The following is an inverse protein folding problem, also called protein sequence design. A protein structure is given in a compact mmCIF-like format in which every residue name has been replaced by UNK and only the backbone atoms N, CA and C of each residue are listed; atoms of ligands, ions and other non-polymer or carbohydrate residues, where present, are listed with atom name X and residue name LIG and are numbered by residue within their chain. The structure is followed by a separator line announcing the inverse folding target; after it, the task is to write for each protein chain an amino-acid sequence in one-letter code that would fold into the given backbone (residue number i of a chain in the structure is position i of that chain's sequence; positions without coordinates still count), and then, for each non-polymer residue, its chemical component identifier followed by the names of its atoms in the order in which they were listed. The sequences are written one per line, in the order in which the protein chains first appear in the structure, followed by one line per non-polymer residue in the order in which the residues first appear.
data_IF_325588473490
#
_entry.id   IF_325588473490
#
_cell.length_a   1.000
_cell.length_b   1.000
_cell.length_c   1.000
_cell.angle_alpha   90.00
_cell.angle_beta   90.00
_cell.angle_gamma   90.00
#
_symmetry.space_group_name_H-M   'P 1'
#
loop_
_entity.id
_entity.type
_entity.pdbx_description
1 polymer ?
#
# COMPACT_ATOMS: atom_id res chain seq x y z
N UNK A 1 -1.41 -13.53 37.57
CA UNK A 1 -1.53 -14.63 36.59
C UNK A 1 -0.71 -13.99 35.23
N UNK A 2 0.02 -14.30 34.51
CA UNK A 2 0.61 -14.02 33.98
C UNK A 2 0.40 -14.50 32.29
N UNK A 3 -0.31 -13.35 31.73
CA UNK A 3 -0.97 -13.79 30.61
C UNK A 3 -0.09 -14.79 29.46
N UNK A 4 -0.86 -15.58 29.22
CA UNK A 4 -0.32 -16.58 27.96
C UNK A 4 0.97 -15.21 27.06
N UNK A 5 2.20 -15.81 26.60
CA UNK A 5 3.04 -15.11 25.96
C UNK A 5 2.16 -14.49 24.58
N UNK A 6 1.52 -15.94 23.91
CA UNK A 6 0.56 -15.89 22.52
C UNK A 6 -0.02 -15.05 22.58
N UNK A 7 -1.39 -14.36 23.26
CA UNK A 7 -2.01 -13.53 23.70
C UNK A 7 -1.51 -12.21 23.67
N UNK A 8 -0.11 -12.23 24.40
CA UNK A 8 0.40 -10.79 24.10
C UNK A 8 0.85 -10.73 22.67
N UNK A 9 1.87 -11.51 22.37
CA UNK A 9 1.85 -11.28 21.01
C UNK A 9 1.20 -10.90 20.24
N UNK A 10 -0.06 -11.26 19.81
CA UNK A 10 -1.45 -11.30 19.33
C UNK A 10 -2.49 -9.84 19.30
N UNK A 11 -1.94 -9.19 20.44
CA UNK A 11 -2.45 -7.77 21.32
C UNK A 11 -1.05 -6.97 20.14
N UNK A 12 0.09 -7.01 20.43
CA UNK A 12 1.12 -6.34 19.59
C UNK A 12 0.68 -6.03 18.03
N UNK A 13 0.22 -7.80 17.73
CA UNK A 13 -0.06 -7.80 16.36
C UNK A 13 -1.03 -6.32 15.62
N UNK A 14 -2.22 -6.77 16.67
CA UNK A 14 -3.31 -6.27 16.97
C UNK A 14 -3.14 -4.31 16.99
N UNK A 15 -2.44 -3.64 17.66
CA UNK A 15 -1.32 -2.70 17.55
C UNK A 15 -1.24 -2.39 16.03
N UNK A 16 0.04 -2.92 15.60
CA UNK A 16 0.60 -3.03 14.93
C UNK A 16 -0.24 -2.76 13.54
N UNK A 17 -1.66 -3.74 13.44
CA UNK A 17 -2.67 -3.49 12.45
C UNK A 17 -3.30 -2.21 12.69
N UNK A 18 -3.59 -1.44 13.29
CA UNK A 18 -3.85 -0.60 14.03
C UNK A 18 -3.35 0.91 13.24
N UNK A 19 -1.97 0.62 13.45
CA UNK A 19 -0.98 1.22 13.04
C UNK A 19 -0.72 1.36 11.80
N UNK A 20 -0.91 0.39 10.97
CA UNK A 20 -1.29 0.01 9.48
C UNK A 20 -2.46 0.58 9.24
N UNK A 21 -3.54 0.65 9.29
CA UNK A 21 -4.90 1.24 9.32
C UNK A 21 -4.59 3.11 8.90
N UNK A 22 -3.79 3.12 9.92
CA UNK A 22 -3.67 4.66 10.43
C UNK A 22 -2.58 5.30 8.96
N UNK A 23 -1.33 4.49 9.09
CA UNK A 23 -0.27 4.69 7.94
C UNK A 23 -1.11 4.36 6.46
N UNK A 24 -1.23 3.56 5.99
CA UNK A 24 -2.28 3.79 4.78
C UNK A 24 -3.41 4.92 4.82
N UNK A 25 -4.39 5.43 5.61
CA UNK A 25 -5.23 6.42 5.45
C UNK A 25 -4.35 8.12 5.52
N UNK A 26 -2.92 7.79 5.89
CA UNK A 26 -1.72 9.11 5.78
C UNK A 26 -1.44 8.86 4.60
N UNK A 27 -0.96 7.44 4.20
CA UNK A 27 -0.40 7.45 2.65
C UNK A 27 1.29 7.37 2.94
N UNK A 28 1.56 7.03 4.27
CA UNK A 28 2.94 7.04 4.89
C UNK A 28 3.53 5.37 4.86
N UNK A 29 3.93 5.26 3.39
CA UNK A 29 4.69 4.12 2.65
C UNK A 29 5.71 3.98 3.23
N UNK A 30 6.61 4.92 4.45
CA UNK A 30 7.64 4.33 4.91
C UNK A 30 7.50 3.42 6.40
N UNK A 31 6.16 3.92 7.19
CA UNK A 31 5.64 3.84 8.36
C UNK A 31 4.58 2.49 7.98
N UNK A 32 3.97 1.89 6.83
CA UNK A 32 3.53 0.76 6.68
C UNK A 32 4.86 0.14 6.70
N UNK A 33 5.46 0.32 5.83
CA UNK A 33 6.94 -0.91 5.76
C UNK A 33 7.76 -1.00 6.92
N UNK A 34 7.57 0.08 7.93
CA UNK A 34 8.23 -0.90 8.84
C UNK A 34 7.13 -1.41 9.26
N UNK A 35 6.02 -1.22 9.83
CA UNK A 35 4.77 -1.81 10.42
C UNK A 35 5.05 -3.14 9.58
N UNK A 36 5.13 -3.72 8.45
CA UNK A 36 5.00 -5.06 7.49
C UNK A 36 6.46 -5.32 8.33
N UNK A 37 7.37 -5.38 8.37
CA UNK A 37 8.56 -5.75 8.97
C UNK A 37 8.51 -6.27 10.53
N UNK A 38 7.97 -5.00 11.46
CA UNK A 38 7.71 -5.84 12.45
C UNK A 38 6.65 -6.85 12.99
N UNK A 39 5.80 -7.07 11.91
CA UNK A 39 4.05 -7.73 12.26
C UNK A 39 5.20 -9.29 11.42
N UNK A 40 6.31 -9.46 10.56
CA UNK A 40 7.11 -10.29 9.63
C UNK A 40 7.58 -10.97 11.14
N UNK A 41 8.19 -10.09 12.08
CA UNK A 41 8.95 -10.40 13.26
C UNK A 41 8.50 -10.91 14.19
N UNK A 42 6.95 -10.74 14.67
CA UNK A 42 6.38 -11.21 15.34
C UNK A 42 5.69 -12.43 14.76
N UNK A 43 5.57 -12.66 13.41
CA UNK A 43 4.85 -14.32 12.73
C UNK A 43 6.53 -15.28 13.05
N UNK A 44 7.94 -14.77 12.99
CA UNK A 44 8.90 -15.76 13.62
C UNK A 44 8.35 -16.18 14.75
N UNK A 45 8.25 -15.17 15.60
CA UNK A 45 8.23 -15.27 17.14
C UNK A 45 6.94 -16.39 17.64
N UNK A 46 5.95 -16.16 16.86
CA UNK A 46 4.55 -16.81 16.94
C UNK A 46 4.83 -18.28 16.29
N UNK A 47 5.72 -18.48 15.02
CA UNK A 47 5.47 -19.95 14.27
C UNK A 47 6.71 -20.81 15.43
N UNK A 48 7.49 -19.76 16.02
CA UNK A 48 8.41 -20.74 17.18
C UNK A 48 7.78 -21.24 18.32
N UNK A 49 6.97 -20.30 18.74
CA UNK A 49 5.99 -20.93 19.75
C UNK A 49 5.92 -22.19 20.37
N UNK A 50 6.06 -23.06 21.00
CA UNK A 50 5.63 -24.23 21.50
C UNK A 50 4.66 -24.71 21.95
N UNK A 51 3.56 -24.09 21.09
CA UNK A 51 1.80 -24.54 21.44
C UNK A 51 1.63 -24.80 22.67
N UNK A 52 1.22 -23.39 23.25
CA UNK A 52 0.23 -23.60 24.38
C UNK A 52 -0.86 -23.56 24.06
N UNK A 53 -1.87 -23.80 24.81
CA UNK A 53 -3.18 -24.05 23.78
C UNK A 53 -3.93 -23.03 23.70
N UNK A 54 -4.13 -22.45 22.52
CA UNK A 54 -4.66 -21.18 22.17
C UNK A 54 -6.31 -21.15 22.59
N UNK A 55 -6.21 -19.85 23.89
CA UNK A 55 -7.16 -19.51 24.35
C UNK A 55 -8.50 -19.05 23.40
N UNK A 56 -9.73 -18.96 23.72
CA UNK A 56 -10.82 -18.50 23.29
C UNK A 56 -11.16 -16.61 23.18
N UNK A 57 -9.64 -16.33 23.99
CA UNK A 57 -9.35 -14.71 23.31
C UNK A 57 -8.62 -14.75 21.89
N UNK A 58 -7.81 -15.52 22.50
CA UNK A 58 -6.89 -15.56 21.22
C UNK A 58 -7.10 -15.99 19.92
N UNK A 59 -8.41 -16.54 19.85
CA UNK A 59 -9.08 -17.01 18.12
C UNK A 59 -9.91 -15.98 18.06
N UNK A 60 -10.70 -15.12 18.87
CA UNK A 60 -11.50 -13.97 18.27
C UNK A 60 -10.30 -12.64 18.17
N UNK A 61 -9.27 -12.90 18.71
CA UNK A 61 -7.91 -11.64 17.89
C UNK A 61 -7.93 -12.09 16.75
N UNK A 62 -7.44 -13.36 16.16
CA UNK A 62 -7.09 -13.49 15.42
C UNK A 62 -8.14 -13.67 14.32
N UNK A 63 -9.36 -13.73 14.74
CA UNK A 63 -10.33 -13.85 13.64
C UNK A 63 -10.09 -11.56 13.04
N UNK A 64 -10.30 -10.72 14.40
CA UNK A 64 -10.26 -9.83 14.05
C UNK A 64 -9.27 -8.96 13.22
N UNK A 65 -8.22 -9.58 13.31
CA UNK A 65 -6.68 -9.47 12.51
C UNK A 65 -7.08 -9.90 11.00
N UNK A 66 -7.87 -10.77 10.89
CA UNK A 66 -7.70 -11.49 9.80
C UNK A 66 -8.91 -10.33 8.76
N UNK A 67 -10.06 -9.90 9.44
CA UNK A 67 -10.58 -9.04 9.08
C UNK A 67 -10.14 -7.24 8.85
N UNK A 68 -9.04 -7.73 9.49
CA UNK A 68 -8.20 -6.03 9.22
C UNK A 68 -7.24 -6.01 8.12
N UNK A 69 -6.85 -7.34 7.95
CA UNK A 69 -6.15 -7.28 7.23
C UNK A 69 -6.91 -7.56 5.76
N UNK A 70 -7.72 -8.30 5.27
CA UNK A 70 -8.65 -8.23 4.67
C UNK A 70 -8.88 -6.66 3.76
N UNK A 71 -9.61 -5.85 4.84
CA UNK A 71 -9.86 -4.27 4.07
C UNK A 71 -8.69 -3.67 4.17
N UNK A 72 -7.08 -3.31 4.34
CA UNK A 72 -6.37 -3.38 4.22
C UNK A 72 -6.05 -3.87 2.82
N UNK A 73 -5.86 -4.88 2.34
CA UNK A 73 -5.74 -5.38 1.01
C UNK A 73 -6.65 -4.81 0.27
N UNK A 74 -7.90 -4.41 0.59
CA UNK A 74 -8.67 -3.99 -0.28
C UNK A 74 -9.23 -2.34 -0.46
N UNK A 75 -8.10 -1.50 0.29
CA UNK A 75 -7.69 -0.43 0.44
C UNK A 75 -6.37 0.35 -0.52
N UNK A 76 -5.30 -0.91 -0.34
CA UNK A 76 -3.95 -0.55 -1.65
C UNK A 76 -4.96 -1.46 -2.40
N UNK A 77 -5.77 -1.91 -2.57
CA UNK A 77 -5.95 -2.85 -4.47
C UNK A 77 -6.44 -0.70 -4.68
N UNK A 78 -7.04 -0.65 -4.33
CA UNK A 78 -8.08 0.48 -4.76
C UNK A 78 -6.93 2.08 -4.66
N UNK A 79 -6.10 2.23 -3.92
CA UNK A 79 -5.17 3.10 -4.08
C UNK A 79 -4.04 2.93 -5.38
N UNK A 80 -4.17 1.31 -5.64
CA UNK A 80 -3.09 1.40 -6.64
C UNK A 80 -3.99 1.38 -7.85
N UNK A 81 -4.91 1.13 -7.82
CA UNK A 81 -5.76 1.46 -9.40
C UNK A 81 -6.05 2.80 -9.69
N UNK A 82 -6.30 3.61 -8.35
CA UNK A 82 -5.99 4.96 -8.63
C UNK A 82 -5.02 5.53 -9.10
N UNK A 83 -3.73 4.90 -8.78
CA UNK A 83 -2.12 5.52 -8.81
C UNK A 83 -1.78 5.04 -11.01
N UNK A 84 -2.37 3.80 -10.88
CA UNK A 84 -2.45 3.25 -12.40
C UNK A 84 -3.19 4.10 -13.46
N UNK A 85 -4.62 4.88 -12.75
CA UNK A 85 -5.17 5.64 -13.90
C UNK A 85 -4.09 6.63 -14.25
N UNK A 86 -4.10 7.20 -12.42
CA UNK A 86 -3.48 8.74 -12.72
C UNK A 86 -1.83 8.66 -13.83
N UNK A 87 -1.07 7.19 -13.81
CA UNK A 87 -0.09 7.49 -14.68
C UNK A 87 -0.68 6.99 -15.82
N UNK A 88 -1.78 6.66 -16.40
CA UNK A 88 -2.20 6.05 -17.64
C UNK A 88 -2.50 7.41 -18.25
N UNK A 89 -3.04 8.28 -17.96
CA UNK A 89 -3.65 9.97 -18.23
C UNK A 89 -2.34 10.80 -18.22
N UNK A 90 -1.13 11.16 -17.12
CA UNK A 90 -0.13 11.53 -17.33
C UNK A 90 0.52 11.31 -18.67
N UNK A 91 0.63 9.54 -19.11
CA UNK A 91 1.65 9.20 -19.95
C UNK A 91 0.84 9.76 -21.56
N UNK A 92 -0.58 9.27 -21.53
CA UNK A 92 -1.59 10.17 -22.80
C UNK A 92 -1.38 11.73 -22.49
N UNK A 93 -1.46 12.26 -21.74
CA UNK A 93 -0.96 13.65 -21.77
C UNK A 93 0.45 13.89 -22.42
N UNK A 94 1.26 13.28 -21.92
CA UNK A 94 2.72 13.35 -22.52
C UNK A 94 2.66 12.98 -23.82
N UNK A 95 2.25 11.97 -24.04
CA UNK A 95 1.76 11.40 -25.55
C UNK A 95 1.38 12.54 -26.45
N UNK A 96 0.26 13.35 -26.22
CA UNK A 96 -0.54 14.53 -26.57
C UNK A 96 0.28 15.61 -26.75
N UNK A 97 0.96 16.27 -25.87
CA UNK A 97 2.34 16.86 -25.75
C UNK A 97 3.34 17.17 -26.75
N UNK A 98 4.07 15.29 -26.64
CA UNK A 98 4.83 14.93 -27.77
C UNK A 98 4.87 15.28 -29.10
N UNK A 99 3.31 15.01 -29.85
CA UNK A 99 2.51 14.81 -30.94
C UNK A 99 2.24 16.26 -31.19
N UNK A 100 1.51 17.17 -30.18
CA UNK A 100 1.29 19.08 -30.60
C UNK A 100 2.75 19.35 -30.67
N UNK A 101 3.50 19.18 -30.22
CA UNK A 101 4.89 19.90 -30.02
C UNK A 101 5.54 19.50 -31.43
N UNK A 102 5.66 18.07 -31.58
CA UNK A 102 5.95 17.85 -33.42
C UNK A 102 4.96 18.98 -34.51
N UNK A 103 3.78 18.28 -34.29
CA UNK A 103 2.64 19.10 -35.28
C UNK A 103 3.29 20.84 -34.99
N UNK A 104 3.41 21.64 -34.08
CA UNK A 104 3.99 22.72 -34.27
C UNK A 104 5.21 23.21 -34.68
N UNK A 105 6.19 22.70 -34.02
CA UNK A 105 7.75 22.42 -34.09
C UNK A 105 8.29 22.32 -35.94
N UNK A 106 7.26 21.66 -36.55
CA UNK A 106 7.21 21.26 -38.19
C UNK A 106 6.81 22.40 -39.04
N UNK A 107 6.12 23.23 -38.73
CA UNK A 107 5.17 24.26 -39.04
C UNK A 107 5.56 25.58 -39.41
N UNK A 108 6.94 25.99 -38.64
CA UNK A 108 7.95 27.32 -38.75
C UNK A 108 8.56 27.75 -39.54
N UNK A 109 9.20 26.12 -40.80
CA UNK A 109 10.47 26.38 -41.61
C UNK A 109 9.45 27.12 -43.03
N UNK A 110 8.20 26.82 -43.45
CA UNK A 110 7.36 26.86 -45.02
C UNK A 110 6.44 27.58 -45.24
N UNK A 111 6.16 28.39 -44.63
CA UNK A 111 5.16 29.51 -44.97
C UNK A 111 5.36 30.59 -45.70
N UNK A 112 6.68 31.44 -45.91
CA UNK A 112 6.82 32.61 -45.71
C UNK A 112 8.03 32.93 -46.41
N UNK A 113 8.80 32.15 -47.31
CA UNK A 113 10.09 31.82 -47.57
C UNK A 113 10.16 32.20 -49.47
N UNK A 114 8.84 32.05 -50.51
CA UNK A 114 8.45 31.97 -51.31
C UNK A 114 7.42 33.21 -51.97
N UNK A 115 8.14 34.13 -51.58
CA UNK A 115 7.70 35.62 -52.02
C UNK A 115 9.10 36.82 -51.75
N UNK A 116 9.91 36.71 -52.29
CA UNK A 116 11.04 37.33 -52.55
C UNK A 116 11.76 37.51 -53.65
#
# INVERSE_FOLDING_TARGET
MSLPATTTLLREWHRLAREESIAIALQDWNELNRTIDAKARLQELLEDYPGEAYTTEDRELVNTLVGITQQHQQLLGNEMDSLRKQIAEEDKSLSNGRKVGAAYGHRTESYWGTYS
#
